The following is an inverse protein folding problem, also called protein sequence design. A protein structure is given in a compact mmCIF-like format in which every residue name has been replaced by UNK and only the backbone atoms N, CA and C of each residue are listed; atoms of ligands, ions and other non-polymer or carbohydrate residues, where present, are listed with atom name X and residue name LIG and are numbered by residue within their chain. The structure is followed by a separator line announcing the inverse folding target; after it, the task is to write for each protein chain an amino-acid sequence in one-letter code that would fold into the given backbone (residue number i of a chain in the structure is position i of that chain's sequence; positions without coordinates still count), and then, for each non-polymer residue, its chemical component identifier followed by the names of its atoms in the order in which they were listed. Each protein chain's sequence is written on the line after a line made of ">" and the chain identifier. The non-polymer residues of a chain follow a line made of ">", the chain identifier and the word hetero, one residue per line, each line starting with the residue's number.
data_IF_749732335375
#
_entry.id   IF_749732335375
#
_cell.length_a   1.000
_cell.length_b   1.000
_cell.length_c   1.000
_cell.angle_alpha   90.00
_cell.angle_beta   90.00
_cell.angle_gamma   90.00
#
_symmetry.space_group_name_H-M   'P 1'
#
loop_
_entity.id
_entity.type
_entity.pdbx_description
1 polymer ?
#
# COMPACT_ATOMS: atom_id res chain seq x y z
N UNK A 1 20.81 -17.09 -32.19
CA UNK A 1 20.15 -16.37 -31.75
C UNK A 1 20.58 -14.97 -31.09
N UNK A 2 20.71 -13.88 -31.76
CA UNK A 2 21.26 -12.58 -31.07
C UNK A 2 20.15 -12.32 -30.46
N UNK A 3 20.11 -12.17 -29.36
CA UNK A 3 18.84 -11.58 -28.41
C UNK A 3 19.73 -10.27 -28.53
N UNK A 4 19.33 -9.39 -29.85
CA UNK A 4 19.30 -8.03 -30.37
C UNK A 4 19.13 -7.11 -29.10
N UNK A 5 19.89 -6.49 -28.07
CA UNK A 5 19.62 -5.26 -27.17
C UNK A 5 19.69 -3.68 -28.31
N UNK A 6 19.44 -4.16 -29.15
CA UNK A 6 19.08 -3.28 -30.15
C UNK A 6 17.88 -2.80 -30.86
N UNK A 7 16.26 -3.91 -30.34
CA UNK A 7 14.98 -3.99 -30.45
C UNK A 7 14.40 -2.79 -29.35
N UNK A 8 13.21 -2.47 -29.53
CA UNK A 8 12.69 -1.82 -28.75
C UNK A 8 11.16 -2.06 -29.27
N UNK A 9 10.30 -2.36 -27.79
CA UNK A 9 8.91 -2.05 -28.69
C UNK A 9 8.29 -1.14 -27.45
N UNK A 10 7.57 -0.38 -27.93
CA UNK A 10 7.17 0.95 -27.15
C UNK A 10 5.26 0.36 -27.30
N UNK A 11 4.35 0.92 -26.68
CA UNK A 11 2.86 0.39 -26.61
C UNK A 11 2.26 2.16 -26.75
N UNK A 12 1.59 2.05 -27.25
CA UNK A 12 0.33 3.63 -27.18
C UNK A 12 -0.25 3.45 -26.05
N UNK A 13 -1.31 4.29 -25.62
CA UNK A 13 -1.98 4.15 -24.30
C UNK A 13 -2.99 3.32 -24.95
N UNK A 14 -3.45 2.92 -26.12
CA UNK A 14 -4.54 1.79 -25.89
C UNK A 14 -3.99 0.49 -26.61
N UNK A 15 -2.52 0.51 -27.05
CA UNK A 15 -2.41 -1.23 -27.26
C UNK A 15 -1.53 -1.40 -25.29
N UNK A 16 -1.34 -0.56 -24.43
CA UNK A 16 -0.80 -0.68 -23.11
C UNK A 16 -2.10 -1.07 -22.16
N UNK A 17 -3.63 -0.33 -22.46
CA UNK A 17 -4.60 -0.80 -22.11
C UNK A 17 -5.37 -2.66 -22.53
N UNK A 18 -5.08 -2.81 -23.55
CA UNK A 18 -5.28 -3.89 -24.49
C UNK A 18 -4.52 -4.97 -24.18
N UNK A 19 -3.11 -4.94 -24.24
CA UNK A 19 -2.05 -5.67 -24.49
C UNK A 19 -1.02 -6.05 -23.20
N UNK A 20 -1.45 -5.32 -22.43
CA UNK A 20 -0.55 -5.13 -21.03
C UNK A 20 -1.23 -5.41 -19.84
N UNK A 21 -0.93 -6.11 -18.50
CA UNK A 21 -1.24 -6.38 -17.76
C UNK A 21 -1.78 -5.09 -16.63
N UNK A 22 -2.71 -4.64 -16.17
CA UNK A 22 -3.35 -3.27 -15.48
C UNK A 22 -3.57 -3.79 -13.66
N UNK A 23 -3.66 -2.93 -13.05
CA UNK A 23 -3.71 -2.89 -12.23
C UNK A 23 -4.94 -4.20 -11.70
N UNK A 24 -4.95 -4.58 -10.50
CA UNK A 24 -6.59 -5.78 -10.10
C UNK A 24 -7.64 -4.43 -9.90
N UNK A 25 -8.49 -4.98 -10.31
CA UNK A 25 -10.03 -4.30 -9.88
C UNK A 25 -10.07 -5.41 -8.06
N UNK A 26 -10.27 -4.45 -7.40
CA UNK A 26 -10.83 -5.07 -6.51
C UNK A 26 -12.08 -4.51 -5.28
N UNK A 27 -13.03 -5.65 -4.94
CA UNK A 27 -14.21 -4.67 -4.20
C UNK A 27 -13.47 -5.46 -2.81
N UNK A 28 -13.60 -4.51 -1.53
CA UNK A 28 -12.87 -4.84 -0.04
C UNK A 28 -14.32 -4.53 1.23
N UNK A 29 -14.11 -5.33 1.78
CA UNK A 29 -15.06 -5.20 3.06
C UNK A 29 -13.88 -5.15 3.98
N UNK A 30 -13.99 -4.07 5.13
CA UNK A 30 -13.19 -3.63 5.79
C UNK A 30 -13.87 -2.89 6.92
N UNK A 31 -13.61 -3.50 8.35
CA UNK A 31 -13.63 -3.25 9.16
C UNK A 31 -12.56 -2.97 10.39
N UNK A 32 -12.77 -1.78 11.15
CA UNK A 32 -10.95 -0.97 11.54
C UNK A 32 -11.62 -1.19 13.17
N UNK A 33 -11.51 -1.82 14.04
CA UNK A 33 -11.68 -1.15 15.53
C UNK A 33 -10.56 -0.88 16.76
N UNK A 34 -10.54 0.04 17.26
CA UNK A 34 -10.35 1.09 18.14
C UNK A 34 -10.74 0.44 19.74
N UNK A 35 -9.96 0.88 20.29
CA UNK A 35 -10.15 1.30 21.81
C UNK A 35 -10.65 2.36 21.72
N UNK A 36 -11.23 3.09 23.46
CA UNK A 36 -11.46 4.61 23.28
C UNK A 36 -10.73 5.66 22.92
N UNK A 37 -9.47 5.08 23.68
CA UNK A 37 -8.14 6.00 23.45
C UNK A 37 -7.35 5.80 22.44
N UNK A 38 -8.24 5.22 21.23
CA UNK A 38 -7.63 5.68 19.85
C UNK A 38 -6.75 4.64 19.56
N UNK A 39 -6.25 3.50 19.95
CA UNK A 39 -5.39 2.31 20.15
C UNK A 39 -6.25 1.31 19.07
N UNK A 40 -5.51 1.01 18.10
CA UNK A 40 -6.27 -0.01 16.95
C UNK A 40 -5.72 -0.98 17.29
N UNK A 41 -7.02 -1.95 17.34
CA UNK A 41 -6.73 -3.48 18.27
C UNK A 41 -7.09 -4.29 17.10
N UNK A 42 -8.54 -4.24 16.40
CA UNK A 42 -8.70 -4.82 15.45
C UNK A 42 -8.38 -4.44 13.83
N UNK A 43 -7.94 -5.48 12.90
CA UNK A 43 -7.91 -5.11 11.74
C UNK A 43 -8.28 -6.02 10.64
N UNK A 44 -9.78 -5.83 10.08
CA UNK A 44 -10.37 -7.12 9.50
C UNK A 44 -10.43 -6.89 7.50
N UNK A 45 -9.83 -7.37 7.17
CA UNK A 45 -10.12 -6.60 5.80
C UNK A 45 -10.66 -8.52 4.70
N UNK A 46 -11.34 -8.10 4.13
CA UNK A 46 -11.93 -9.38 2.89
C UNK A 46 -12.06 -8.55 1.67
N UNK A 47 -11.45 -8.89 0.75
CA UNK A 47 -11.44 -8.69 -0.75
C UNK A 47 -11.71 -9.49 -1.76
N UNK A 48 -12.95 -9.65 -3.04
CA UNK A 48 -12.59 -10.13 -3.98
C UNK A 48 -11.43 -9.06 -5.10
N UNK A 49 -11.17 -9.82 -5.92
CA UNK A 49 -10.43 -9.76 -7.22
C UNK A 49 -10.70 -10.22 -8.35
N UNK A 50 -10.17 -9.18 -9.14
CA UNK A 50 -10.16 -9.00 -10.33
C UNK A 50 -9.55 -10.47 -11.20
N UNK A 51 -9.21 -11.35 -11.16
CA UNK A 51 -8.49 -12.24 -11.82
C UNK A 51 -8.04 -11.62 -13.17
N UNK A 52 -8.81 -10.95 -14.16
CA UNK A 52 -9.39 -11.14 -15.43
C UNK A 52 -9.15 -12.71 -15.80
N UNK A 53 -8.52 -13.47 -17.57
CA UNK A 53 -8.87 -14.26 -17.99
C UNK A 53 -7.84 -15.22 -17.82
N UNK A 54 -6.59 -15.06 -17.04
CA UNK A 54 -5.65 -15.42 -16.77
C UNK A 54 -4.94 -15.52 -15.09
N UNK A 55 -5.25 -14.58 -14.60
CA UNK A 55 -5.18 -14.47 -12.97
C UNK A 55 -3.16 -14.69 -12.89
N UNK A 56 -2.53 -14.02 -13.82
CA UNK A 56 -1.49 -14.28 -14.24
C UNK A 56 -0.28 -13.80 -12.60
N UNK A 57 -0.58 -13.19 -11.93
CA UNK A 57 -0.07 -12.28 -10.92
C UNK A 57 -1.25 -11.87 -9.52
N UNK A 58 -2.37 -12.71 -9.86
CA UNK A 58 -3.40 -11.92 -9.11
C UNK A 58 -3.34 -12.58 -7.08
N UNK A 59 -3.26 -14.03 -7.16
CA UNK A 59 -2.87 -14.72 -6.28
C UNK A 59 -1.19 -13.32 -5.00
N UNK A 60 -0.09 -13.38 -5.87
CA UNK A 60 0.94 -13.01 -5.35
C UNK A 60 0.70 -11.28 -4.73
N UNK A 61 0.00 -10.76 -5.53
CA UNK A 61 0.20 -9.44 -5.76
C UNK A 61 -1.11 -8.85 -4.85
N UNK A 62 -2.20 -9.68 -4.50
CA UNK A 62 -3.22 -10.06 -3.59
C UNK A 62 -2.49 -10.05 -1.88
N UNK A 63 -2.10 -11.41 -1.68
CA UNK A 63 -0.52 -11.32 -1.05
C UNK A 63 -0.06 -10.47 -0.34
N UNK A 64 0.88 -9.55 -1.48
CA UNK A 64 1.72 -8.65 -1.27
C UNK A 64 0.88 -7.67 -0.44
N UNK A 65 0.07 -7.15 -0.41
CA UNK A 65 -1.10 -6.06 -0.22
C UNK A 65 -1.06 -5.73 1.46
N UNK A 66 -1.18 -7.29 1.88
CA UNK A 66 -1.62 -7.69 3.52
C UNK A 66 -0.08 -6.86 4.04
N UNK A 67 1.19 -7.40 3.58
CA UNK A 67 2.57 -7.27 3.80
C UNK A 67 2.67 -5.67 3.61
N UNK A 68 2.01 -5.08 3.24
CA UNK A 68 2.17 -3.45 2.62
C UNK A 68 1.28 -2.78 2.92
N UNK A 69 0.62 -3.29 3.82
CA UNK A 69 -0.47 -2.02 4.38
C UNK A 69 -1.07 -2.34 6.18
N UNK A 70 -0.75 -3.89 6.37
CA UNK A 70 -1.16 -4.35 7.83
C UNK A 70 -0.08 -3.45 8.78
N UNK A 71 1.18 -3.77 8.54
CA UNK A 71 2.65 -3.13 9.51
C UNK A 71 2.34 -2.10 9.62
N UNK A 72 1.74 -0.75 9.06
CA UNK A 72 1.40 0.46 9.35
C UNK A 72 1.00 0.61 11.00
N UNK A 73 -0.20 -0.32 11.39
CA UNK A 73 -0.52 0.09 12.47
C UNK A 73 -0.71 -1.53 13.30
N UNK A 74 1.07 -0.77 13.81
CA UNK A 74 1.47 -2.43 14.57
C UNK A 74 0.95 -2.55 16.08
N UNK A 75 -0.08 -1.72 16.29
CA UNK A 75 -0.80 -2.23 17.44
C UNK A 75 -1.91 -3.26 17.57
N UNK A 76 -2.71 -3.71 16.76
CA UNK A 76 -3.30 -4.35 16.06
C UNK A 76 -3.03 -5.85 17.15
N UNK A 77 -3.95 -6.30 17.97
CA UNK A 77 -4.03 -7.96 18.22
C UNK A 77 -5.28 -8.92 17.50
N UNK A 78 -5.84 -8.44 16.75
CA UNK A 78 -6.66 -9.26 16.16
C UNK A 78 -6.89 -8.80 14.42
N UNK A 79 -6.07 -9.56 13.82
CA UNK A 79 -5.76 -9.26 12.21
C UNK A 79 -6.39 -10.34 11.62
N UNK A 80 -7.83 -10.24 10.35
CA UNK A 80 -7.69 -11.27 9.52
C UNK A 80 -7.33 -10.43 8.07
N UNK A 81 -6.34 -11.36 7.19
CA UNK A 81 -6.83 -10.71 5.89
C UNK A 81 -6.90 -11.90 4.96
N UNK A 82 -8.14 -11.84 3.91
CA UNK A 82 -8.79 -12.80 3.41
C UNK A 82 -8.68 -12.33 1.80
N UNK A 83 -8.59 -12.97 0.22
CA UNK A 83 -8.41 -12.52 -0.31
C UNK A 83 -9.19 -13.55 -1.21
N UNK A 84 -9.98 -13.35 -2.44
CA UNK A 84 -10.80 -14.70 -3.03
C UNK A 84 -10.61 -13.69 -4.44
N UNK A 85 -9.81 -14.45 -5.44
CA UNK A 85 -9.57 -14.37 -7.01
C UNK A 85 -10.78 -14.69 -7.80
N UNK A 86 -10.90 -13.86 -9.12
CA UNK A 86 -12.14 -14.59 -9.86
C UNK A 86 -11.85 -14.40 -10.98
N UNK A 87 -11.94 -15.24 -11.96
CA UNK A 87 -11.94 -15.44 -13.48
C UNK A 87 -12.88 -14.64 -13.99
N UNK A 88 -12.45 -13.98 -15.14
CA UNK A 88 -13.35 -12.82 -15.69
C UNK A 88 -12.70 -12.65 -16.57
N UNK A 89 -13.80 -11.90 -18.14
CA UNK A 89 -13.44 -12.32 -19.30
C UNK A 89 -12.88 -11.01 -19.66
N UNK A 90 -11.73 -11.00 -19.48
CA UNK A 90 -11.15 -9.71 -20.04
C UNK A 90 -9.67 -9.47 -19.75
N UNK A 91 -8.95 -8.81 -20.36
CA UNK A 91 -7.51 -8.57 -19.85
C UNK A 91 -7.07 -8.59 -17.97
N UNK A 92 -6.08 -9.84 -18.29
CA UNK A 92 -5.81 -10.23 -16.18
C UNK A 92 -5.12 -8.74 -15.70
N UNK A 93 -5.72 -8.98 -14.48
CA UNK A 93 -4.93 -7.75 -13.50
C UNK A 93 -3.45 -8.52 -13.60
N UNK A 94 -1.87 -7.74 -13.56
CA UNK A 94 -0.64 -8.62 -12.98
C UNK A 94 -0.24 -7.72 -11.94
N UNK A 95 1.13 -7.47 -12.21
CA UNK A 95 2.39 -6.79 -11.64
C UNK A 95 2.30 -5.47 -11.90
N UNK A 96 1.59 -4.55 -11.47
CA UNK A 96 1.76 -3.20 -11.66
C UNK A 96 2.45 -1.95 -10.32
N UNK A 97 2.67 -1.42 -10.73
CA UNK A 97 3.84 -0.26 -9.46
C UNK A 97 3.01 -0.30 -8.55
N UNK A 98 3.91 -0.57 -7.14
CA UNK A 98 3.22 -0.21 -5.84
C UNK A 98 3.00 -2.26 -5.43
N UNK A 99 3.09 -2.90 -6.55
CA UNK A 99 2.29 -4.55 -6.28
C UNK A 99 1.42 -5.06 -5.11
N UNK A 100 0.32 -4.47 -5.13
CA UNK A 100 -0.78 -5.06 -3.99
C UNK A 100 -0.64 -4.07 -3.34
N UNK A 101 0.24 -3.07 -2.94
CA UNK A 101 0.50 -1.86 -1.85
C UNK A 101 -0.59 -0.66 -2.03
N UNK A 102 -0.90 -0.48 -3.03
CA UNK A 102 -1.68 0.81 -3.25
C UNK A 102 -3.26 0.10 -3.04
N UNK A 103 -3.75 -0.94 -3.98
CA UNK A 103 -5.23 -1.74 -3.94
C UNK A 103 -4.79 -2.14 -2.36
N UNK A 104 -4.47 -2.52 -1.24
CA UNK A 104 -4.83 -2.48 0.14
C UNK A 104 -4.50 -1.16 1.13
N UNK A 105 -3.79 -0.30 0.68
CA UNK A 105 -3.18 0.68 1.38
C UNK A 105 -4.42 1.67 1.45
N UNK A 106 -4.98 2.38 0.09
CA UNK A 106 -6.07 3.16 0.14
C UNK A 106 -7.28 2.91 0.85
N UNK A 107 -8.46 1.40 0.82
CA UNK A 107 -9.30 1.10 1.39
C UNK A 107 -9.13 1.04 3.09
N UNK A 108 -7.49 0.26 3.62
CA UNK A 108 -7.36 0.54 4.38
C UNK A 108 -7.36 2.28 5.31
N UNK A 109 -6.47 2.85 4.35
CA UNK A 109 -6.73 4.31 5.00
C UNK A 109 -7.80 5.48 4.67
N UNK A 110 -8.94 4.91 4.24
CA UNK A 110 -9.79 5.15 3.83
C UNK A 110 -10.52 4.63 5.62
N UNK A 111 -11.08 3.53 5.73
CA UNK A 111 -11.16 3.07 6.84
C UNK A 111 -10.55 3.76 8.21
N UNK A 112 -9.70 3.87 7.65
CA UNK A 112 -8.86 4.39 9.22
C UNK A 112 -9.26 5.92 9.62
N UNK A 113 -9.43 6.98 8.48
CA UNK A 113 -10.26 7.94 8.36
C UNK A 113 -11.67 8.22 8.80
N UNK A 114 -12.59 7.19 8.45
CA UNK A 114 -14.08 6.76 8.68
C UNK A 114 -13.59 6.61 10.64
N UNK A 115 -12.85 5.56 10.78
CA UNK A 115 -12.80 5.58 12.58
C UNK A 115 -12.28 6.69 12.98
N UNK A 116 -11.45 7.54 12.85
CA UNK A 116 -11.34 9.01 13.37
C UNK A 116 -12.38 9.67 13.39
N UNK A 117 -13.36 10.36 12.23
CA UNK A 117 -15.03 10.86 12.15
C UNK A 117 -15.45 10.16 13.27
N UNK A 118 -15.35 8.98 13.13
CA UNK A 118 -16.82 8.36 14.36
C UNK A 118 -16.43 8.60 15.82
N UNK A 119 -14.79 8.17 15.82
CA UNK A 119 -14.33 9.06 17.40
C UNK A 119 -13.94 10.61 18.04
N UNK A 120 -14.52 11.14 16.66
CA UNK A 120 -14.25 12.64 16.97
C UNK A 120 -12.82 12.87 17.10
N UNK A 121 -11.74 12.14 16.26
CA UNK A 121 -10.07 12.69 16.68
C UNK A 121 -9.66 13.11 15.63
N UNK A 122 -8.33 13.83 15.85
CA UNK A 122 -7.57 14.00 14.53
C UNK A 122 -7.24 12.86 14.02
N UNK A 123 -7.22 12.50 12.66
CA UNK A 123 -6.45 11.45 11.88
C UNK A 123 -5.35 11.31 11.97
N UNK A 124 -4.55 12.68 11.97
CA UNK A 124 -2.99 12.60 11.70
C UNK A 124 -2.65 11.82 13.53
N UNK A 125 -3.25 12.11 14.35
CA UNK A 125 -3.35 11.61 16.21
C UNK A 125 -3.37 10.23 15.92
N UNK A 126 -4.58 10.04 15.42
CA UNK A 126 -4.98 8.48 15.57
C UNK A 126 -4.03 7.39 14.78
N UNK A 127 -3.39 8.35 13.82
CA UNK A 127 -2.16 7.45 12.56
C UNK A 127 -0.95 7.41 13.58
N UNK A 128 -0.50 8.51 14.25
CA UNK A 128 0.59 8.15 15.28
C UNK A 128 0.40 7.72 16.72
N UNK A 129 -0.56 7.23 16.74
CA UNK A 129 -0.37 6.49 17.86
C UNK A 129 -0.51 5.16 17.80
N UNK A 130 -0.39 4.76 16.54
CA UNK A 130 -0.90 3.04 15.93
C UNK A 130 0.33 3.22 14.72
N UNK A 131 1.25 4.12 14.57
CA UNK A 131 2.09 3.21 13.53
C UNK A 131 3.20 2.63 14.49
N UNK A 132 3.82 1.85 13.49
CA UNK A 132 4.95 0.75 14.21
C UNK A 132 6.06 1.98 14.36
N UNK A 133 6.89 1.57 15.51
CA UNK A 133 8.49 2.27 16.18
C UNK A 133 9.43 1.51 15.49
N UNK A 134 10.43 2.16 15.52
CA UNK A 134 11.79 1.55 15.00
C UNK A 134 12.22 0.52 16.20
N UNK A 135 12.30 -0.41 15.90
CA UNK A 135 13.09 -1.17 16.92
C UNK A 135 11.79 -2.42 17.13
N UNK A 136 10.47 -2.10 16.91
CA UNK A 136 9.34 -3.11 16.78
C UNK A 136 9.44 -4.23 16.35
N UNK A 137 8.92 -5.13 16.25
CA UNK A 137 8.42 -6.39 15.52
C UNK A 137 7.50 -6.08 14.34
N UNK A 138 7.80 -6.14 13.25
CA UNK A 138 6.56 -6.22 12.89
C UNK A 138 5.38 -7.35 12.87
N UNK A 139 4.06 -7.06 12.96
CA UNK A 139 2.90 -8.35 13.23
C UNK A 139 2.79 -9.27 12.13
N UNK A 140 3.43 -9.01 10.81
CA UNK A 140 3.01 -9.99 9.68
C UNK A 140 4.09 -10.55 9.23
N UNK A 141 5.40 -9.89 9.60
CA UNK A 141 6.92 -10.41 9.01
C UNK A 141 7.18 -11.73 10.09
N UNK A 142 8.52 -12.23 9.52
CA UNK A 142 8.83 -13.41 9.96
C UNK A 142 9.08 -13.19 11.87
N UNK A 143 8.99 -13.62 12.26
CA UNK A 143 9.59 -13.77 13.86
C UNK A 143 10.77 -12.72 14.08
N UNK A 144 11.60 -12.70 13.37
CA UNK A 144 13.08 -12.26 14.11
C UNK A 144 12.84 -10.82 12.90
N UNK A 145 11.76 -10.43 12.33
CA UNK A 145 12.14 -9.26 11.18
C UNK A 145 11.15 -7.72 12.19
N UNK A 146 12.43 -7.13 12.76
CA UNK A 146 12.01 -5.58 13.09
C UNK A 146 12.25 -4.51 12.15
N UNK A 147 11.66 -3.37 12.75
CA UNK A 147 11.76 -2.57 12.14
C UNK A 147 13.13 -1.62 12.33
N UNK A 148 14.01 -1.78 11.18
CA UNK A 148 15.62 -1.29 11.72
C UNK A 148 15.86 -0.08 11.55
N UNK A 149 14.96 1.22 10.94
CA UNK A 149 15.28 1.91 10.31
C UNK A 149 13.44 2.46 9.83
N UNK A 150 12.87 3.69 10.19
CA UNK A 150 11.78 3.90 9.93
C UNK A 150 11.30 5.25 10.72
N UNK A 151 11.36 6.39 10.01
CA UNK A 151 11.35 7.71 10.41
C UNK A 151 9.61 8.12 10.42
N UNK A 152 8.95 7.16 10.30
CA UNK A 152 7.12 7.50 10.48
C UNK A 152 6.71 8.50 11.02
N UNK A 153 7.28 8.89 13.04
CA UNK A 153 6.69 9.66 13.33
C UNK A 153 7.21 11.14 12.62
N UNK A 154 8.55 11.21 12.21
CA UNK A 154 8.69 12.22 11.51
C UNK A 154 8.87 12.93 10.54
N UNK A 155 7.86 11.65 9.62
CA UNK A 155 7.41 11.67 8.20
C UNK A 155 5.94 12.38 8.11
N UNK A 156 4.96 12.15 9.58
CA UNK A 156 4.03 12.49 9.52
C UNK A 156 4.09 13.84 10.05
N UNK A 157 5.11 14.38 11.19
CA UNK A 157 4.92 15.76 11.57
C UNK A 157 5.46 16.50 10.39
N UNK A 158 6.58 16.53 9.65
CA UNK A 158 6.80 16.72 8.77
C UNK A 158 5.90 17.23 7.64
N UNK A 159 4.57 16.18 7.10
CA UNK A 159 3.97 16.86 6.28
C UNK A 159 2.99 17.57 6.94
N UNK A 160 2.71 16.96 8.19
CA UNK A 160 1.81 18.22 9.55
C UNK A 160 2.04 19.13 8.79
N UNK A 161 3.20 19.81 9.25
CA UNK A 161 4.22 21.47 9.42
C UNK A 161 3.86 21.49 7.92
N UNK A 162 4.48 21.17 7.16
CA UNK A 162 4.20 21.78 5.02
C UNK A 162 2.98 21.69 5.29
N UNK A 163 1.70 20.79 5.11
CA UNK A 163 0.31 21.16 4.80
C UNK A 163 -0.03 22.25 5.88
N UNK A 164 0.50 23.07 7.10
CA UNK A 164 -0.10 23.93 8.28
C UNK A 164 -1.34 23.08 8.39
N UNK A 165 -1.24 22.06 9.06
CA UNK A 165 -2.15 20.73 9.12
C UNK A 165 -3.06 21.26 10.60
N UNK A 166 -2.45 21.91 11.25
CA UNK A 166 -3.03 22.85 12.93
C UNK A 166 -3.62 23.94 13.22
N UNK A 167 -2.84 24.41 11.65
CA UNK A 167 -2.87 25.64 11.16
C UNK A 167 -4.51 26.51 10.69
N UNK A 168 -5.18 25.34 10.38
CA UNK A 168 -5.95 25.65 8.94
C UNK A 168 -7.53 24.52 9.36
N UNK A 169 -8.71 24.85 8.97
CA UNK A 169 -9.85 23.82 8.97
C UNK A 169 -9.29 22.99 7.83
N UNK A 170 -9.86 21.73 8.07
CA UNK A 170 -9.71 20.36 7.08
C UNK A 170 -10.16 20.26 6.11
N UNK A 171 -11.54 21.50 6.25
CA UNK A 171 -12.32 21.57 4.55
C UNK A 171 -13.18 23.27 4.85
N UNK A 172 -13.07 23.39 3.99
CA UNK A 172 -13.36 24.56 3.72
C UNK A 172 -13.94 25.59 2.17
N UNK A 173 -15.34 26.34 2.26
CA UNK A 173 -15.76 26.72 0.98
C UNK A 173 -14.38 27.43 0.32
N UNK A 174 -14.36 27.47 -0.89
CA UNK A 174 -13.36 28.54 -1.69
C UNK A 174 -14.61 29.28 -1.88
N UNK A 175 -15.65 29.08 -2.80
CA UNK A 175 -17.07 29.91 -3.81
C UNK A 175 -18.19 28.88 -3.46
N UNK A 176 -19.08 29.07 -4.80
CA UNK A 176 -20.63 28.40 -4.39
C UNK A 176 -20.59 26.97 -5.14
N UNK A 177 -19.48 26.84 -5.96
CA UNK A 177 -18.77 25.64 -7.19
C UNK A 177 -17.41 24.81 -6.52
N UNK A 178 -16.71 25.50 -5.74
CA UNK A 178 -15.60 24.79 -5.02
C UNK A 178 -15.55 24.81 -3.26
N UNK A 179 -14.52 23.69 -3.61
CA UNK A 179 -14.65 23.57 -1.55
C UNK A 179 -13.22 22.76 -1.57
N UNK A 180 -12.18 23.72 -0.83
CA UNK A 180 -11.02 23.00 -0.46
C UNK A 180 -11.45 22.08 0.81
N UNK A 181 -10.02 21.16 1.01
CA UNK A 181 -9.91 20.22 1.77
C UNK A 181 -8.78 19.61 2.12
N UNK A 182 -8.27 19.24 3.06
CA UNK A 182 -7.20 18.42 3.53
C UNK A 182 -7.46 17.28 4.03
N UNK A 183 -6.32 15.76 3.34
CA UNK A 183 -6.60 14.46 3.83
C UNK A 183 -5.30 13.91 3.98
N UNK A 184 -4.82 13.09 4.63
CA UNK A 184 -3.91 12.69 5.26
C UNK A 184 -3.92 11.15 4.67
N UNK A 185 -2.87 10.18 4.48
CA UNK A 185 -2.95 9.03 4.01
C UNK A 185 -1.40 8.08 4.16
N UNK A 186 -1.79 7.62 4.97
CA UNK A 186 0.15 6.93 4.63
C UNK A 186 0.39 5.42 3.86
N UNK A 187 1.97 5.50 3.36
CA UNK A 187 1.84 4.61 2.81
C UNK A 187 3.20 3.69 2.79
N UNK A 188 3.23 2.09 3.04
CA UNK A 188 4.39 1.65 2.94
C UNK A 188 5.05 1.19 1.87
N UNK A 189 5.63 0.83 1.33
CA UNK A 189 6.65 0.01 0.17
C UNK A 189 7.50 -0.55 0.61
N UNK A 190 7.24 -2.42 0.96
CA UNK A 190 8.29 -2.78 0.91
C UNK A 190 9.28 -3.12 0.00
N UNK A 191 10.42 -3.00 -0.13
CA UNK A 191 11.14 -3.07 -1.79
C UNK A 191 12.00 -4.76 -1.65
N UNK A 192 11.94 -5.43 -2.39
CA UNK A 192 12.50 -6.55 -2.83
C UNK A 192 11.32 -7.75 -2.35
N UNK A 193 11.30 -9.15 -2.65
CA UNK A 193 10.75 -10.26 -2.19
C UNK A 193 11.63 -10.69 -1.30
N UNK A 194 11.52 -11.29 0.41
CA UNK A 194 12.44 -12.12 0.44
C UNK A 194 12.40 -13.66 -0.20
N UNK A 195 13.46 -14.40 -0.18
CA UNK A 195 13.00 -15.45 -1.17
C UNK A 195 12.78 -15.70 -2.12
N UNK A 196 13.03 -14.80 -3.04
CA UNK A 196 11.48 -14.74 -4.49
C UNK A 196 12.59 -13.95 -5.33
N UNK A 197 13.43 -12.32 -5.10
CA UNK A 197 14.21 -12.44 -6.03
C UNK A 197 15.76 -12.35 -5.85
N UNK A 198 16.25 -12.83 -6.92
CA UNK A 198 17.34 -13.20 -7.08
C UNK A 198 18.25 -12.36 -8.18
N UNK A 199 19.71 -11.80 -7.64
CA UNK A 199 20.22 -11.15 -8.44
C UNK A 199 21.90 -11.92 -8.71
N UNK A 200 22.41 -11.74 -9.75
CA UNK A 200 23.99 -11.74 -9.91
C UNK A 200 24.21 -11.14 -10.59
N UNK A 201 25.70 -10.87 -10.64
CA UNK A 201 26.53 -9.86 -10.96
C UNK A 201 27.78 -10.64 -11.55
N UNK A 202 28.48 -10.46 -12.82
CA UNK A 202 30.05 -11.34 -12.90
C UNK A 202 30.62 -10.54 -13.37
N UNK A 203 31.20 -10.07 -13.10
CA UNK A 203 32.29 -8.91 -13.40
C UNK A 203 34.22 -9.56 -13.99
N UNK A 204 34.63 -9.30 -15.20
CA UNK A 204 35.47 -9.22 -15.69
C UNK A 204 36.71 -8.55 -15.61
N UNK A 205 37.54 -8.52 -15.43
CA UNK A 205 38.80 -7.30 -15.32
C UNK A 205 39.33 -7.50 -16.57
N UNK A 206 39.75 -6.71 -17.63
CA UNK A 206 40.47 -7.89 -19.16
C UNK A 206 41.88 -6.86 -18.53
N UNK A 207 42.67 -7.37 -19.01
CA UNK A 207 44.76 -7.13 -19.14
C UNK A 207 44.83 -5.89 -19.22
N UNK A 208 43.94 -5.36 -20.18
CA UNK A 208 43.85 -3.21 -20.44
C UNK A 208 42.95 -2.28 -19.13
N UNK A 209 42.43 -3.14 -18.11
CA UNK A 209 42.04 -2.58 -17.14
C UNK A 209 40.82 -2.30 -17.20
#
# INVERSE_FOLDING_TARGET
>A
RQMCIRDSLLYDRTEAQTCSTTRHAREWKIRVGATKDGIIKVIDMDSITDAGAHATHCFTTTTAGEHKSIPLYNKATAIHYGTEGVYMNHTPGGAFRGYGATEALWPLECAVNNLADKMGVDPAELRQKNLIAQGEQSLIYAPDEYLDSGLFQDTVNRVKEMARWDERPHSWDIDERYRGGLGMALALQGSGVANIDVASVEIRLGDDG
#
